data_IF_714362152273
#
_entry.id   IF_714362152273
#
_cell.length_a   1.000
_cell.length_b   1.000
_cell.length_c   1.000
_cell.angle_alpha   90.00
_cell.angle_beta   90.00
_cell.angle_gamma   90.00
#
_symmetry.space_group_name_H-M   'P 1'
#
loop_
_entity.id
_entity.type
_entity.pdbx_description
1 polymer ?
#
# COMPACT_ATOMS: atom_id res chain seq x y z
N UNK A 1 -9.68 -7.38 7.42
CA UNK A 1 -9.01 -6.52 6.20
C UNK A 1 -10.02 -6.86 5.00
N UNK A 2 -10.57 -5.87 3.98
CA UNK A 2 -11.64 -6.04 3.28
C UNK A 2 -10.70 -5.07 1.76
N UNK A 3 -9.87 -5.54 0.88
CA UNK A 3 -9.22 -4.45 -0.31
C UNK A 3 -10.47 -4.78 -1.35
N UNK A 4 -11.18 -4.22 -1.96
CA UNK A 4 -11.93 -3.99 -3.22
C UNK A 4 -10.97 -4.00 -4.46
N UNK A 5 -11.09 -4.89 -5.39
CA UNK A 5 -10.12 -4.15 -6.71
C UNK A 5 -10.83 -5.36 -7.63
N UNK A 6 -10.68 -4.76 -8.97
CA UNK A 6 -11.90 -4.26 -10.04
C UNK A 6 -11.38 -6.08 -10.75
N UNK A 7 -9.78 -5.99 -11.05
CA UNK A 7 -8.96 -7.01 -11.43
C UNK A 7 -9.28 -8.74 -10.88
N UNK A 8 -10.14 -9.12 -10.78
CA UNK A 8 -9.94 -10.71 -10.12
C UNK A 8 -8.23 -11.31 -10.39
N UNK A 9 -7.65 -10.82 -11.57
CA UNK A 9 -6.15 -11.57 -11.86
C UNK A 9 -5.23 -10.90 -10.81
N UNK A 10 -5.47 -9.51 -10.49
CA UNK A 10 -4.70 -9.03 -9.65
C UNK A 10 -5.15 -9.41 -8.19
N UNK A 11 -6.04 -9.65 -7.57
CA UNK A 11 -6.44 -10.23 -6.62
C UNK A 11 -5.75 -11.82 -6.49
N UNK A 12 -5.99 -12.70 -7.61
CA UNK A 12 -4.91 -13.94 -7.70
C UNK A 12 -3.44 -14.14 -7.57
N UNK A 13 -3.13 -12.89 -7.86
CA UNK A 13 -1.74 -12.37 -7.66
C UNK A 13 -1.59 -12.84 -6.48
N UNK A 14 -2.13 -11.31 -5.65
CA UNK A 14 -1.64 -11.05 -4.27
C UNK A 14 -1.57 -12.21 -3.57
N UNK A 15 -2.48 -13.40 -3.42
CA UNK A 15 -3.19 -14.76 -3.11
C UNK A 15 -1.82 -15.75 -3.37
N UNK A 16 -1.21 -15.48 -4.59
CA UNK A 16 -0.07 -16.63 -5.51
C UNK A 16 1.10 -16.05 -4.64
N UNK A 17 1.39 -14.48 -4.02
CA UNK A 17 2.79 -13.88 -3.47
C UNK A 17 2.55 -14.13 -2.27
N UNK A 18 1.35 -14.72 -1.64
CA UNK A 18 1.04 -14.22 -0.35
C UNK A 18 0.77 -12.67 0.79
N UNK A 19 0.33 -12.01 -0.38
CA UNK A 19 0.10 -10.60 0.15
C UNK A 19 -1.64 -10.42 0.19
N UNK A 20 -2.33 -11.91 0.28
CA UNK A 20 -3.40 -11.89 0.60
C UNK A 20 -4.20 -13.38 1.06
N UNK A 21 -4.93 -13.39 1.24
CA UNK A 21 -5.44 -14.83 2.01
C UNK A 21 -6.51 -15.51 1.17
N UNK A 22 -7.39 -14.61 0.69
CA UNK A 22 -8.79 -15.27 0.15
C UNK A 22 -9.64 -14.43 -0.71
N UNK A 23 -10.16 -14.18 -1.45
CA UNK A 23 -10.81 -14.11 -2.56
C UNK A 23 -12.10 -14.16 -2.21
N UNK A 24 -13.08 -12.40 -2.30
CA UNK A 24 -14.69 -13.13 -2.75
C UNK A 24 -15.05 -12.50 -4.24
N UNK A 25 -15.78 -12.74 -4.38
CA UNK A 25 -16.86 -11.85 -5.70
C UNK A 25 -18.23 -11.44 -4.93
N UNK A 26 -18.83 -11.99 -3.92
CA UNK A 26 -19.75 -11.23 -3.14
C UNK A 26 -20.13 -10.79 -1.83
N UNK A 27 -20.34 -9.14 -2.09
CA UNK A 27 -20.19 -8.03 -0.90
C UNK A 27 -20.66 -8.90 0.68
N UNK A 28 -21.66 -10.04 0.55
CA UNK A 28 -22.07 -10.60 1.73
C UNK A 28 -21.22 -11.35 2.46
N UNK A 29 -20.90 -12.26 1.40
CA UNK A 29 -19.74 -13.35 1.43
C UNK A 29 -18.77 -12.81 2.33
N UNK A 30 -17.90 -11.61 1.54
CA UNK A 30 -16.58 -11.31 2.03
C UNK A 30 -17.16 -10.74 3.51
N UNK A 31 -17.68 -9.75 3.43
CA UNK A 31 -18.56 -9.07 5.12
C UNK A 31 -18.41 -10.21 6.14
N UNK A 32 -19.15 -11.19 5.89
CA UNK A 32 -19.23 -12.56 6.54
C UNK A 32 -18.05 -12.62 7.36
N UNK A 33 -16.88 -12.95 6.27
CA UNK A 33 -15.77 -13.32 6.26
C UNK A 33 -15.09 -12.32 7.07
N UNK A 34 -14.98 -10.98 7.12
CA UNK A 34 -14.23 -10.59 7.75
C UNK A 34 -14.60 -9.95 9.10
N UNK A 35 -16.18 -10.06 9.08
CA UNK A 35 -16.35 -9.92 10.44
C UNK A 35 -16.46 -10.95 11.76
N UNK A 36 -16.72 -11.95 11.02
CA UNK A 36 -15.89 -13.56 11.78
C UNK A 36 -14.54 -13.43 12.31
N UNK A 37 -14.09 -12.81 11.56
CA UNK A 37 -12.73 -12.96 11.61
C UNK A 37 -12.30 -12.10 12.70
N UNK A 38 -12.57 -10.72 12.96
CA UNK A 38 -13.01 -9.68 13.96
C UNK A 38 -13.24 -10.22 15.01
N UNK A 39 -14.84 -10.95 15.24
CA UNK A 39 -15.42 -10.98 16.67
C UNK A 39 -14.35 -12.24 16.83
N UNK A 40 -13.68 -12.90 16.56
CA UNK A 40 -12.94 -14.21 16.74
C UNK A 40 -11.32 -13.88 17.14
N UNK A 41 -10.84 -12.43 16.97
CA UNK A 41 -9.30 -11.86 17.11
C UNK A 41 -8.57 -12.41 16.20
N UNK A 42 -9.43 -12.81 15.10
CA UNK A 42 -8.12 -13.73 13.65
C UNK A 42 -7.60 -12.61 12.66
N UNK A 43 -6.62 -12.44 12.03
CA UNK A 43 -6.20 -11.72 11.26
C UNK A 43 -6.31 -12.32 9.95
N UNK A 44 -7.59 -11.70 8.79
CA UNK A 44 -7.47 -12.38 7.97
C UNK A 44 -8.04 -10.92 6.62
N UNK A 45 -7.21 -11.59 5.71
CA UNK A 45 -7.34 -10.26 4.59
C UNK A 45 -7.92 -10.71 3.31
N UNK A 46 -8.90 -10.51 2.90
CA UNK A 46 -10.30 -10.83 1.87
C UNK A 46 -9.98 -9.64 0.99
N UNK A 47 -9.76 -10.29 -0.39
CA UNK A 47 -9.83 -9.26 -1.79
C UNK A 47 -11.23 -9.85 -1.93
N UNK A 48 -12.04 -8.36 -2.45
CA UNK A 48 -13.74 -8.63 -2.87
C UNK A 48 -13.36 -8.19 -4.33
N UNK A 49 -13.60 -9.00 -5.40
CA UNK A 49 -13.57 -8.57 -6.74
C UNK A 49 -14.97 -7.63 -6.77
N UNK A 50 -14.32 -6.62 -7.42
CA UNK A 50 -15.75 -5.17 -7.38
C UNK A 50 -14.97 -3.75 -7.84
N UNK A 51 -15.57 -3.12 -8.06
CA UNK A 51 -15.58 -1.35 -8.41
C UNK A 51 -15.60 -0.65 -7.06
N UNK A 52 -14.08 -0.15 -6.29
CA UNK A 52 -14.43 0.94 -5.09
C UNK A 52 -15.49 1.84 -5.68
N UNK A 53 -16.07 2.44 -6.33
CA UNK A 53 -16.30 3.44 -6.90
C UNK A 53 -18.30 2.81 -6.37
N UNK A 54 -18.34 1.41 -6.43
CA UNK A 54 -19.53 0.71 -5.48
C UNK A 54 -19.44 0.32 -4.80
N UNK A 55 -18.99 -0.75 -3.88
CA UNK A 55 -18.45 -0.58 -3.06
C UNK A 55 -18.16 0.38 -1.87
N UNK A 56 -17.81 1.13 -1.69
CA UNK A 56 -17.57 2.22 -0.88
C UNK A 56 -18.89 2.68 -0.28
N UNK A 57 -19.36 3.44 -1.47
CA UNK A 57 -20.79 3.81 -0.93
C UNK A 57 -21.58 2.74 -0.51
N UNK A 58 -21.68 1.73 -0.87
CA UNK A 58 -22.25 0.80 -0.55
C UNK A 58 -22.34 0.20 1.12
N UNK A 59 -21.10 0.07 1.68
CA UNK A 59 -20.35 -0.12 2.88
C UNK A 59 -21.05 1.37 3.67
N UNK A 60 -21.11 2.49 3.24
CA UNK A 60 -21.34 3.61 3.90
C UNK A 60 -23.07 3.69 3.96
N UNK A 61 -23.69 3.06 2.83
CA UNK A 61 -25.13 3.47 2.89
C UNK A 61 -25.61 2.00 3.94
N UNK A 62 -25.18 1.25 3.97
CA UNK A 62 -25.47 -0.10 4.99
C UNK A 62 -25.05 0.37 6.42
N UNK A 63 -24.10 1.49 6.49
CA UNK A 63 -23.39 2.05 7.97
C UNK A 63 -23.05 0.50 8.20
N UNK A 64 -22.02 0.11 7.37
CA UNK A 64 -20.93 -1.13 7.87
C UNK A 64 -19.92 -0.53 9.02
N UNK A 65 -19.63 -1.05 10.05
CA UNK A 65 -18.87 -0.54 11.49
C UNK A 65 -17.31 -0.86 10.79
N UNK A 66 -17.06 -0.03 10.00
CA UNK A 66 -15.50 0.37 9.68
C UNK A 66 -14.27 1.20 10.73
N UNK A 67 -13.77 0.29 10.95
CA UNK A 67 -12.48 1.03 11.86
C UNK A 67 -11.66 1.69 11.46
N UNK A 68 -10.56 1.28 9.93
CA UNK A 68 -9.75 1.74 9.57
C UNK A 68 -10.19 1.79 8.12
N UNK A 69 -10.38 3.03 7.22
CA UNK A 69 -10.39 3.23 5.87
C UNK A 69 -9.53 3.86 4.96
N UNK A 70 -8.99 3.46 3.78
CA UNK A 70 -8.23 4.23 2.96
C UNK A 70 -8.22 3.94 1.36
N UNK A 71 -7.75 4.26 0.94
CA UNK A 71 -6.99 3.98 -0.52
C UNK A 71 -6.33 3.61 -1.20
N UNK A 72 -6.30 3.15 -2.26
CA UNK A 72 -4.62 2.74 -3.28
C UNK A 72 -4.69 2.20 -4.65
N UNK A 73 -5.77 2.88 -4.99
CA UNK A 73 -6.19 2.54 -6.42
C UNK A 73 -5.02 3.63 -7.49
N UNK A 74 -4.96 3.57 -8.70
CA UNK A 74 -4.25 4.51 -9.01
C UNK A 74 -4.70 5.50 -9.38
N UNK A 75 -5.47 6.06 -8.47
CA UNK A 75 -5.88 7.83 -8.30
C UNK A 75 -5.15 8.64 -9.41
N UNK A 76 -3.86 8.60 -9.15
CA UNK A 76 -3.19 9.34 -9.90
C UNK A 76 -2.73 9.17 -11.63
N UNK A 77 -3.20 8.48 -11.74
CA UNK A 77 -3.60 8.40 -13.46
C UNK A 77 -5.00 7.66 -13.94
N UNK A 78 -6.14 9.32 -14.26
CA UNK A 78 -7.26 9.10 -14.60
C UNK A 78 -7.42 8.46 -15.84
N UNK A 79 -6.66 7.79 -16.88
CA UNK A 79 -6.93 7.25 -18.43
C UNK A 79 -6.85 6.27 -18.10
N UNK A 80 -5.39 5.85 -17.20
CA UNK A 80 -5.22 4.49 -17.31
C UNK A 80 -5.31 3.45 -15.75
N UNK A 81 -5.71 4.16 -14.45
CA UNK A 81 -5.43 3.84 -13.15
C UNK A 81 -6.45 3.43 -12.57
N UNK A 82 -7.96 4.21 -13.26
CA UNK A 82 -8.92 4.36 -12.46
C UNK A 82 -10.14 3.57 -13.55
N UNK A 83 -10.70 2.27 -13.33
CA UNK A 83 -11.97 2.11 -13.82
C UNK A 83 -13.09 2.62 -13.78
N UNK A 84 -13.67 3.61 -14.11
CA UNK A 84 -15.07 4.03 -14.23
C UNK A 84 -16.19 3.20 -13.91
N UNK A 85 -17.33 3.19 -13.29
CA UNK A 85 -18.01 2.78 -12.24
C UNK A 85 -19.09 2.17 -13.56
N UNK A 86 -19.47 1.27 -13.95
CA UNK A 86 -20.45 0.33 -13.91
C UNK A 86 -20.18 0.20 -16.04
N UNK A 87 -18.56 0.33 -15.55
CA UNK A 87 -17.61 -0.60 -16.80
C UNK A 87 -17.33 -1.57 -16.75
N UNK A 88 -17.56 -2.90 -16.99
CA UNK A 88 -16.01 -3.85 -17.29
C UNK A 88 -14.82 -3.82 -17.20
N UNK A 89 -13.61 -4.15 -17.24
CA UNK A 89 -12.53 -4.23 -17.65
C UNK A 89 -12.36 -4.09 -18.84
N UNK A 90 -12.93 -4.65 -20.00
CA UNK A 90 -12.94 -4.91 -21.45
C UNK A 90 -13.70 -3.86 -21.78
N UNK A 91 -15.33 -3.42 -20.95
CA UNK A 91 -15.66 -1.69 -22.07
C UNK A 91 -15.19 -0.79 -21.44
N UNK A 92 -14.15 -1.03 -20.27
CA UNK A 92 -13.16 0.22 -19.51
C UNK A 92 -12.12 0.27 -20.89
N UNK A 93 -11.49 -0.44 -21.22
CA UNK A 93 -10.36 -0.94 -22.10
C UNK A 93 -10.99 -0.65 -23.97
N UNK A 94 -12.44 -0.40 -24.37
CA UNK A 94 -12.96 -0.31 -25.33
C UNK A 94 -13.07 1.15 -25.55
N UNK A 95 -13.52 1.87 -24.04
CA UNK A 95 -13.97 3.30 -24.02
C UNK A 95 -12.57 4.09 -23.95
N UNK A 96 -11.25 3.07 -23.12
CA UNK A 96 -9.97 3.88 -23.16
C UNK A 96 -9.70 4.37 -24.53
N UNK A 97 -9.83 3.25 -25.61
CA UNK A 97 -9.09 3.40 -26.43
C UNK A 97 -9.61 4.34 -27.62
N UNK A 98 -11.23 4.00 -27.76
CA UNK A 98 -12.33 4.91 -28.63
C UNK A 98 -12.55 6.52 -28.45
N UNK A 99 -12.46 6.61 -27.05
CA UNK A 99 -12.93 7.93 -26.58
C UNK A 99 -12.37 8.10 -25.06
N UNK A 100 -10.52 8.56 -24.95
CA UNK A 100 -10.10 8.60 -23.64
C UNK A 100 -10.75 10.03 -23.20
N UNK A 101 -11.24 11.02 -23.69
CA UNK A 101 -11.86 12.31 -22.84
C UNK A 101 -12.83 11.56 -21.76
N UNK A 102 -14.24 11.00 -22.55
CA UNK A 102 -15.14 10.61 -22.07
C UNK A 102 -14.73 9.39 -20.98
N UNK A 103 -13.84 8.69 -21.18
CA UNK A 103 -13.06 7.70 -20.29
C UNK A 103 -12.56 8.14 -18.71
N UNK A 104 -12.14 9.29 -18.84
CA UNK A 104 -11.45 10.40 -17.97
C UNK A 104 -12.01 11.28 -17.31
N UNK A 105 -13.76 11.89 -17.85
CA UNK A 105 -14.93 12.48 -17.07
C UNK A 105 -15.53 11.31 -16.49
N UNK A 106 -15.38 9.85 -16.91
CA UNK A 106 -16.07 9.05 -16.36
C UNK A 106 -15.04 8.27 -14.96
N UNK A 107 -14.08 8.22 -14.79
CA UNK A 107 -13.15 8.10 -14.09
C UNK A 107 -13.25 9.20 -13.12
N UNK A 108 -13.01 10.48 -13.61
CA UNK A 108 -12.79 11.32 -12.25
C UNK A 108 -14.50 11.79 -11.50
N UNK A 109 -15.15 11.34 -12.49
CA UNK A 109 -17.20 10.94 -11.55
C UNK A 109 -17.11 10.21 -10.72
N UNK A 110 -16.51 8.80 -10.72
CA UNK A 110 -16.66 7.82 -10.00
C UNK A 110 -15.79 7.71 -8.83
N UNK A 111 -14.26 8.62 -9.01
CA UNK A 111 -13.72 8.88 -8.14
C UNK A 111 -14.33 9.93 -7.14
N UNK A 112 -15.16 10.72 -7.82
CA UNK A 112 -15.60 11.84 -6.52
C UNK A 112 -17.20 11.07 -5.88
N UNK A 113 -17.24 9.99 -6.87
CA UNK A 113 -18.63 9.43 -5.75
C UNK A 113 -18.08 8.15 -4.76
N UNK A 114 -16.90 7.85 -5.00
CA UNK A 114 -16.14 7.00 -3.98
C UNK A 114 -15.03 7.97 -3.04
N UNK A 115 -14.75 9.34 -3.37
CA UNK A 115 -14.70 10.05 -2.15
C UNK A 115 -15.49 10.47 -1.12
N UNK A 116 -16.94 11.02 -1.52
CA UNK A 116 -17.76 10.99 -0.91
C UNK A 116 -18.61 10.48 0.40
N UNK A 117 -18.25 9.03 -0.48
CA UNK A 117 -18.36 7.73 0.42
C UNK A 117 -17.39 7.03 1.34
N UNK A 118 -15.81 7.75 1.18
CA UNK A 118 -14.97 8.00 2.54
C UNK A 118 -15.18 8.92 3.22
N UNK A 119 -15.85 10.28 3.09
CA UNK A 119 -16.41 11.03 3.92
C UNK A 119 -17.52 10.66 4.37
N UNK A 120 -18.11 10.13 4.08
CA UNK A 120 -19.66 9.20 4.60
C UNK A 120 -19.51 8.48 5.93
N UNK A 121 -18.11 7.46 5.44
CA UNK A 121 -17.35 5.99 6.40
C UNK A 121 -16.97 7.10 7.24
N UNK A 122 -16.23 8.16 7.30
CA UNK A 122 -14.99 9.01 8.03
C UNK A 122 -16.21 9.61 8.84
N UNK A 123 -17.28 9.90 8.76
CA UNK A 123 -18.29 10.32 9.78
C UNK A 123 -19.41 9.61 10.50
N UNK A 124 -19.12 8.13 9.99
CA UNK A 124 -19.61 7.04 10.61
C UNK A 124 -18.64 6.78 11.57
N UNK A 125 -17.28 7.25 11.79
CA UNK A 125 -16.27 6.80 12.85
C UNK A 125 -14.89 6.02 12.24
N UNK A 126 -15.04 5.78 11.25
CA UNK A 126 -14.10 5.19 10.31
C UNK A 126 -12.84 6.15 10.42
N UNK A 127 -11.79 5.57 10.67
CA UNK A 127 -10.17 6.55 10.51
C UNK A 127 -9.65 6.89 9.49
N UNK A 128 -10.33 7.49 8.72
CA UNK A 128 -10.01 7.69 6.92
C UNK A 128 -8.88 8.66 6.64
N UNK A 129 -7.89 7.80 6.30
CA UNK A 129 -6.62 8.62 5.55
C UNK A 129 -6.57 8.45 3.64
N UNK A 130 -5.97 9.24 3.37
CA UNK A 130 -5.32 9.51 1.80
C UNK A 130 -3.91 8.62 1.95
N UNK A 131 -3.84 7.84 1.06
CA UNK A 131 -2.53 6.96 0.99
C UNK A 131 -1.45 7.22 -0.61
N UNK A 132 -1.60 8.02 -0.91
CA UNK A 132 -0.56 8.90 -1.42
C UNK A 132 -0.94 8.85 -3.01
N UNK A 133 -2.51 8.24 -3.48
CA UNK A 133 -2.72 8.58 -5.06
C UNK A 133 -3.42 9.46 -5.56
N UNK A 134 -3.47 10.65 -4.81
CA UNK A 134 -3.91 11.77 -5.00
C UNK A 134 -5.63 11.85 -5.46
N UNK A 135 -6.12 10.65 -4.75
CA UNK A 135 -7.84 10.60 -4.98
C UNK A 135 -8.10 11.62 -4.35
N UNK A 136 -7.90 12.45 -3.58
CA UNK A 136 -8.43 13.66 -2.97
C UNK A 136 -8.96 15.02 -4.31
N UNK A 137 -7.80 15.10 -4.67
CA UNK A 137 -7.59 16.14 -5.81
C UNK A 137 -8.23 15.96 -6.62
N UNK A 138 -8.67 14.40 -7.56
CA UNK A 138 -9.42 13.89 -8.11
C UNK A 138 -10.67 14.60 -8.36
N UNK A 139 -11.21 14.11 -6.83
CA UNK A 139 -12.66 13.94 -6.19
C UNK A 139 -13.25 15.61 -6.44
N UNK A 140 -12.06 16.56 -5.53
CA UNK A 140 -11.70 18.13 -5.57
C UNK A 140 -12.26 18.19 -6.66
N UNK A 141 -11.32 18.26 -8.08
CA UNK A 141 -11.76 18.76 -9.33
C UNK A 141 -12.83 18.09 -9.63
N UNK A 142 -13.68 17.36 -9.51
CA UNK A 142 -14.47 16.35 -9.78
C UNK A 142 -16.01 17.07 -9.28
N UNK A 143 -15.49 18.15 -8.18
CA UNK A 143 -16.62 18.76 -6.83
C UNK A 143 -16.61 18.64 -6.22
N UNK A 144 -16.39 17.85 -5.37
CA UNK A 144 -16.02 17.32 -4.01
C UNK A 144 -15.82 18.53 -3.19
N UNK A 145 -16.25 19.32 -2.59
CA UNK A 145 -15.41 20.14 -2.10
C UNK A 145 -14.86 20.09 -0.87
N UNK A 146 -15.24 19.35 -0.33
CA UNK A 146 -14.57 18.73 1.39
C UNK A 146 -14.06 17.32 1.17
N UNK A 147 -13.16 17.28 -0.07
CA UNK A 147 -12.43 15.89 -0.08
C UNK A 147 -11.36 15.76 0.48
N UNK A 148 -10.26 16.85 1.03
CA UNK A 148 -9.50 17.34 1.95
C UNK A 148 -9.65 17.13 3.40
N UNK A 149 -11.13 17.06 3.67
CA UNK A 149 -11.39 16.58 5.36
C UNK A 149 -10.87 15.34 5.65
N UNK A 150 -10.12 14.65 4.95
CA UNK A 150 -9.34 13.35 5.60
C UNK A 150 -7.95 13.99 5.05
N UNK A 151 -7.07 13.62 5.98
CA UNK A 151 -5.59 13.66 6.05
C UNK A 151 -5.02 12.82 4.75
N UNK A 152 -3.64 13.42 4.59
CA UNK A 152 -2.61 12.42 3.65
C UNK A 152 -2.09 11.85 5.29
N UNK A 153 -1.76 10.05 4.70
CA UNK A 153 -0.88 9.17 5.37
C UNK A 153 0.33 10.18 6.09
N UNK A 154 1.01 10.99 5.72
CA UNK A 154 2.16 11.20 5.81
C UNK A 154 2.48 12.43 6.87
N UNK A 155 1.44 13.60 6.91
CA UNK A 155 1.18 14.39 7.91
C UNK A 155 0.52 13.71 9.24
N UNK A 156 -0.67 12.67 9.06
CA UNK A 156 -1.10 11.83 10.10
C UNK A 156 0.00 10.73 10.85
N UNK A 157 0.71 10.31 10.18
CA UNK A 157 1.32 9.21 10.87
C UNK A 157 3.10 9.09 10.68
N UNK A 158 3.53 9.03 8.98
CA UNK A 158 4.69 9.00 8.57
C UNK A 158 5.96 10.26 9.55
N UNK A 159 5.61 11.59 9.29
CA UNK A 159 6.09 12.97 9.20
C UNK A 159 7.08 12.49 10.42
N UNK A 160 6.61 11.98 11.87
CA UNK A 160 7.51 11.87 12.50
C UNK A 160 9.12 10.62 12.29
N UNK A 161 8.53 9.38 11.39
CA UNK A 161 9.85 8.97 11.10
C UNK A 161 10.34 9.13 10.39
N UNK A 162 10.34 10.46 9.26
CA UNK A 162 10.83 11.54 8.34
C UNK A 162 11.94 12.58 8.93
N UNK A 163 11.16 13.10 10.33
CA UNK A 163 12.22 13.50 11.11
C UNK A 163 13.71 12.94 11.68
N UNK A 164 13.39 11.54 11.94
CA UNK A 164 14.45 10.51 12.39
C UNK A 164 15.38 10.34 10.90
N UNK A 165 15.05 10.94 10.15
CA UNK A 165 15.71 10.14 8.22
C UNK A 165 15.57 8.53 8.22
N UNK A 166 14.19 8.44 8.72
CA UNK A 166 13.96 6.86 8.72
C UNK A 166 12.87 7.22 7.41
N UNK A 167 13.11 5.81 6.27
CA UNK A 167 12.22 5.54 4.97
C UNK A 167 12.25 4.37 4.70
N UNK A 168 12.34 4.15 3.77
CA UNK A 168 11.97 2.92 2.86
C UNK A 168 13.48 2.39 2.28
N UNK A 169 14.27 2.32 3.03
CA UNK A 169 15.41 1.62 3.28
C UNK A 169 15.52 0.44 2.76
N UNK A 170 16.18 0.01 1.58
CA UNK A 170 16.10 -1.62 1.28
C UNK A 170 17.53 -1.88 0.17
N UNK A 171 17.76 -3.17 0.17
CA UNK A 171 18.88 -3.68 -0.53
C UNK A 171 18.15 -4.69 -0.97
N UNK A 172 18.80 -5.58 -2.26
CA UNK A 172 18.58 -6.72 -3.11
C UNK A 172 20.15 -7.35 -2.97
N UNK A 173 20.34 -9.33 -3.14
CA UNK A 173 21.12 -9.38 -3.08
C UNK A 173 21.25 -9.83 -4.62
N UNK A 174 22.77 -9.56 -5.65
CA UNK A 174 22.59 -9.61 -6.66
C UNK A 174 23.30 -11.48 -7.01
N UNK A 175 23.14 -12.28 -5.99
CA UNK A 175 23.39 -13.87 -5.95
C UNK A 175 22.44 -14.03 -6.70
N UNK A 176 21.31 -13.74 -6.33
CA UNK A 176 19.83 -14.16 -6.40
C UNK A 176 19.39 -15.37 -5.20
N UNK A 177 20.53 -15.43 -3.82
CA UNK A 177 20.26 -16.25 -3.27
C UNK A 177 19.38 -16.01 -1.57
N UNK A 178 18.74 -16.76 -1.50
CA UNK A 178 17.96 -16.27 -0.23
C UNK A 178 18.34 -15.99 1.00
N UNK A 179 19.86 -16.93 1.10
CA UNK A 179 20.76 -17.24 2.09
C UNK A 179 21.38 -15.46 2.49
N UNK A 180 21.41 -15.07 1.45
CA UNK A 180 22.09 -13.95 1.78
C UNK A 180 21.28 -12.52 2.35
N UNK A 181 19.94 -12.58 1.59
CA UNK A 181 19.10 -11.78 2.70
C UNK A 181 18.53 -12.31 3.99
N UNK A 182 18.78 -13.72 4.43
CA UNK A 182 18.67 -14.32 5.95
C UNK A 182 20.26 -13.55 6.87
N UNK A 183 21.12 -13.83 5.74
CA UNK A 183 22.45 -13.56 6.42
C UNK A 183 22.21 -11.73 6.84
N UNK A 184 21.70 -10.59 6.26
CA UNK A 184 21.45 -9.72 6.19
C UNK A 184 20.65 -9.78 7.74
N UNK A 185 19.86 -9.89 7.28
CA UNK A 185 19.02 -9.90 8.31
C UNK A 185 19.13 -10.23 10.26
N UNK A 186 19.96 -11.54 10.14
CA UNK A 186 20.81 -11.75 11.18
C UNK A 186 21.77 -10.67 11.76
N UNK A 187 22.60 -9.63 10.35
CA UNK A 187 23.09 -9.04 11.08
C UNK A 187 21.99 -7.55 11.18
N UNK A 188 21.19 -7.37 10.83
CA UNK A 188 20.21 -6.25 11.42
C UNK A 188 20.17 -6.21 12.96
N UNK A 189 19.52 -7.52 13.57
CA UNK A 189 19.55 -7.90 15.22
C UNK A 189 20.65 -7.96 15.56
N UNK A 190 21.55 -7.80 15.14
CA UNK A 190 23.13 -7.82 15.70
C UNK A 190 23.60 -6.21 15.95
N UNK A 191 23.42 -5.60 15.31
CA UNK A 191 23.78 -3.93 14.90
C UNK A 191 22.78 -3.48 16.22
N UNK A 192 21.47 -3.73 15.61
CA UNK A 192 20.46 -2.55 16.35
C UNK A 192 19.78 -3.57 17.48
N UNK A 193 20.13 -4.07 18.37
CA UNK A 193 19.68 -5.36 19.77
C UNK A 193 18.82 -4.89 20.23
N UNK A 194 18.49 -3.47 20.75
CA UNK A 194 17.67 -2.59 21.31
C UNK A 194 16.29 -1.85 20.94
N UNK A 195 16.16 -2.34 19.47
CA UNK A 195 15.05 -1.90 18.66
C UNK A 195 14.49 -3.10 18.75
N UNK A 196 13.00 -3.18 19.52
CA UNK A 196 12.13 -4.47 19.36
C UNK A 196 11.29 -3.99 18.49
N UNK A 197 10.97 -3.31 17.80
CA UNK A 197 10.05 -2.51 16.76
C UNK A 197 10.48 -3.56 15.89
N UNK A 198 11.87 -3.01 15.11
CA UNK A 198 12.69 -3.76 14.43
C UNK A 198 13.18 -4.85 13.95
N UNK A 199 13.51 -5.58 15.47
CA UNK A 199 13.43 -7.15 15.49
C UNK A 199 12.43 -7.79 15.16
N UNK A 200 11.00 -7.18 15.18
CA UNK A 200 9.70 -7.68 15.11
C UNK A 200 9.22 -7.80 13.74
N UNK A 201 10.09 -6.34 13.21
CA UNK A 201 9.80 -6.31 12.11
C UNK A 201 10.36 -7.23 10.54
N UNK A 202 11.60 -7.78 11.24
CA UNK A 202 12.70 -8.67 10.40
C UNK A 202 12.02 -10.34 10.64
N UNK A 203 11.86 -10.11 11.89
CA UNK A 203 10.83 -11.68 12.27
C UNK A 203 9.89 -12.08 11.15
N UNK A 204 8.99 -11.17 11.55
CA UNK A 204 7.61 -11.07 10.67
C UNK A 204 8.47 -11.07 8.82
N UNK A 205 8.91 -10.25 8.60
CA UNK A 205 9.55 -10.22 6.99
C UNK A 205 10.01 -11.45 6.59
N UNK A 206 10.85 -12.33 7.56
CA UNK A 206 10.99 -13.58 7.28
C UNK A 206 9.92 -14.53 7.11
N UNK A 207 9.04 -14.36 7.64
CA UNK A 207 8.15 -16.01 7.88
C UNK A 207 6.61 -15.14 6.75
N UNK A 208 6.74 -13.90 6.37
CA UNK A 208 5.47 -13.58 5.72
C UNK A 208 5.48 -13.08 4.39
N UNK A 209 6.55 -12.61 4.44
CA UNK A 209 7.30 -12.12 3.02
C UNK A 209 7.90 -12.98 1.65
N UNK A 210 7.23 -13.56 0.81
CA UNK A 210 7.90 -13.84 -0.51
C UNK A 210 8.65 -13.28 -1.19
N UNK A 211 10.29 -13.67 -1.36
CA UNK A 211 10.57 -12.96 -2.27
C UNK A 211 9.71 -13.22 -3.59
N UNK A 212 10.28 -12.44 -4.65
CA UNK A 212 10.11 -12.05 -5.84
C UNK A 212 11.37 -11.45 -6.69
N UNK A 213 11.26 -12.10 -7.76
CA UNK A 213 12.88 -11.74 -7.98
C UNK A 213 13.92 -12.60 -7.47
N UNK A 214 15.19 -11.21 -7.59
CA UNK A 214 16.07 -10.83 -6.88
C UNK A 214 15.69 -11.01 -4.92
N UNK A 215 16.13 -12.06 -4.06
CA UNK A 215 16.23 -11.66 -3.02
C UNK A 215 16.20 -10.77 -2.56
N UNK A 216 15.36 -9.35 -1.75
CA UNK A 216 15.37 -8.50 -1.38
C UNK A 216 14.63 -7.72 0.04
N UNK A 217 15.01 -6.91 0.99
CA UNK A 217 14.79 -6.85 1.99
C UNK A 217 14.25 -5.09 2.04
N UNK A 218 13.14 -4.81 2.23
CA UNK A 218 12.86 -3.63 3.18
C UNK A 218 12.77 -3.66 4.57
N UNK A 219 13.47 -2.19 5.36
CA UNK A 219 13.80 -2.02 6.44
C UNK A 219 14.29 -0.84 6.57
N UNK A 220 12.89 -0.21 7.44
CA UNK A 220 13.11 1.31 7.72
C UNK A 220 13.98 1.76 8.64
N UNK A 221 15.56 2.23 8.60
CA UNK A 221 16.44 3.02 8.86
C UNK A 221 16.62 4.40 8.98
N UNK A 222 16.80 5.02 10.11
CA UNK A 222 16.97 6.67 10.11
C UNK A 222 18.64 7.00 9.74
N UNK A 223 18.91 8.12 9.80
CA UNK A 223 20.22 8.89 9.85
C UNK A 223 21.31 7.98 10.80
N UNK A 224 22.45 7.55 10.26
CA UNK A 224 23.72 7.03 11.32
C UNK A 224 23.06 5.36 10.96
N UNK A 225 21.74 4.84 10.95
CA UNK A 225 21.61 3.58 11.11
C UNK A 225 21.80 2.79 9.66
N UNK A 226 21.69 3.80 8.40
CA UNK A 226 21.65 3.37 7.23
C UNK A 226 22.95 3.00 6.91
N UNK A 227 24.10 4.27 7.08
CA UNK A 227 25.52 4.13 7.01
C UNK A 227 26.20 2.94 7.94
N UNK A 228 25.61 2.74 9.23
CA UNK A 228 25.91 1.47 9.93
C UNK A 228 25.50 -0.06 8.89
N UNK A 229 24.63 0.24 8.05
CA UNK A 229 23.84 -1.59 7.85
C UNK A 229 25.18 -1.24 6.38
N UNK A 230 25.13 -0.36 6.07
CA UNK A 230 25.84 -0.43 4.22
C UNK A 230 26.70 -0.64 4.84
N UNK A 231 27.97 -0.59 5.56
CA UNK A 231 29.28 -0.47 6.38
C UNK A 231 29.56 -2.52 6.15
N UNK A 232 28.43 -3.01 7.29
CA UNK A 232 28.05 -4.11 7.57
C UNK A 232 28.04 -4.87 6.59
N UNK A 233 27.22 -4.73 5.95
CA UNK A 233 26.69 -5.70 4.34
C UNK A 233 28.45 -5.38 3.61
N UNK A 234 28.76 -4.69 2.94
CA UNK A 234 29.98 -4.29 2.77
C UNK A 234 31.12 -5.15 2.97
N UNK A 235 31.25 -5.56 4.61
CA UNK A 235 31.80 -6.25 5.19
C UNK A 235 31.57 -7.09 5.06
N UNK A 236 30.59 -8.03 5.12
CA UNK A 236 29.74 -9.32 5.29
C UNK A 236 30.75 -9.81 3.66
N UNK A 237 30.22 -8.81 2.47
CA UNK A 237 30.24 -9.13 0.85
C UNK A 237 32.65 -9.63 0.77
N UNK A 238 33.06 -8.56 1.89
CA UNK A 238 34.64 -9.04 1.59
C UNK A 238 34.83 -9.89 2.28
N UNK A 239 34.19 -10.51 3.40
CA UNK A 239 34.46 -11.49 4.16
C UNK A 239 34.13 -12.98 3.39
N UNK A 240 33.31 -12.48 1.93
CA UNK A 240 32.90 -13.59 1.61
C UNK A 240 31.37 -14.33 2.23
N UNK A 241 30.90 -13.84 3.54
CA UNK A 241 30.11 -14.16 4.22
C UNK A 241 28.40 -14.70 3.07
N UNK A 242 28.90 -13.24 2.34
CA UNK A 242 27.21 -12.61 0.94
C UNK A 242 28.27 -13.84 0.20
N UNK A 243 27.42 -14.02 -0.74
CA UNK A 243 27.85 -14.85 -2.28
C UNK A 243 28.11 -13.83 -3.00
N UNK A 244 27.56 -12.92 -3.15
CA UNK A 244 27.83 -11.89 -4.04
C UNK A 244 27.46 -9.86 -3.44
N UNK A 245 27.91 -9.41 -4.51
CA UNK A 245 27.68 -8.25 -4.10
C UNK A 245 26.09 -7.71 -3.70
N UNK A 246 25.73 -6.93 -2.65
CA UNK A 246 24.91 -6.48 -2.53
C UNK A 246 23.83 -4.89 -3.03
N UNK A 247 23.20 -4.48 -4.05
CA UNK A 247 22.50 -3.33 -3.90
C UNK A 247 21.61 -2.76 -2.56
N UNK A 248 22.15 -1.14 -2.57
CA UNK A 248 21.27 -0.67 -1.25
C UNK A 248 20.60 0.33 -1.87
N UNK A 249 19.24 0.43 -2.33
CA UNK A 249 18.60 1.93 -2.44
C UNK A 249 17.34 2.14 -1.63
N UNK A 250 16.46 2.84 -2.32
CA UNK A 250 14.78 3.02 -1.32
C UNK A 250 13.87 3.50 -2.40
N UNK A 251 13.41 3.82 -1.78
CA UNK A 251 11.93 4.64 -2.58
C UNK A 251 12.43 5.99 -2.96
N UNK A 252 12.10 6.96 -3.60
CA UNK A 252 11.76 8.58 -4.18
C UNK A 252 11.04 8.85 -3.20
N UNK A 253 10.02 8.36 -2.49
CA UNK A 253 9.81 8.39 -1.12
C UNK A 253 10.35 8.11 -0.41
N UNK A 254 10.91 9.00 0.35
CA UNK A 254 11.96 9.08 1.44
C UNK A 254 12.27 10.90 2.45
N UNK A 255 12.66 10.77 3.43
CA UNK A 255 12.74 12.01 4.01
C UNK A 255 12.98 13.24 3.79
N UNK A 256 13.99 13.43 2.59
CA UNK A 256 14.14 14.28 2.15
C UNK A 256 14.44 14.27 0.68
N UNK A 257 13.87 13.69 -0.19
CA UNK A 257 13.96 13.31 -1.86
C UNK A 257 12.85 13.51 -2.30
N UNK A 258 11.30 14.30 -1.89
CA UNK A 258 10.73 14.57 -2.71
C UNK A 258 9.64 15.43 -2.59
N UNK A 259 9.39 16.48 -3.16
CA UNK A 259 8.23 17.44 -3.33
C UNK A 259 6.68 16.86 -3.76
N UNK A 260 5.81 17.03 -2.79
CA UNK A 260 4.83 16.57 -3.46
C UNK A 260 3.64 16.90 -2.22
N UNK A 261 2.94 18.62 -2.54
CA UNK A 261 2.12 19.05 -2.06
C UNK A 261 1.16 18.18 -1.40
N UNK A 262 0.28 16.97 -2.27
CA UNK A 262 -0.28 15.79 -1.80
C UNK A 262 -0.08 14.61 -0.89
N UNK A 263 1.06 14.64 -0.73
CA UNK A 263 1.54 13.57 -0.57
C UNK A 263 2.76 13.63 0.98
N UNK A 264 3.87 13.75 0.45
CA UNK A 264 4.66 13.52 1.21
C UNK A 264 4.78 14.74 1.94
N UNK A 265 4.55 16.20 1.26
CA UNK A 265 5.26 17.43 1.61
C UNK A 265 3.54 18.01 1.73
N UNK A 266 2.71 17.56 1.90
CA UNK A 266 1.33 18.23 2.45
C UNK A 266 1.05 18.47 3.92
N UNK A 267 0.13 19.32 4.29
CA UNK A 267 -0.20 19.83 5.80
C UNK A 267 -1.39 19.46 5.53
#
# INVERSE_FOLDING_TARGET
>A
FLAVEIDPQRIAMRIKTRYLDVMETDLDAALAKVMKAKAQGQALSVGLVGNAADVIPELARRRVAVDVLTDQTSAHDPLTGYIPQGLSLEDAAKLRASDPQEYVRRAMASMAVHVRAMLDLQKQGAVTFDYGNNIRTMAFQAGVKDAYDFPGFVPAYIRPLFCEGKGPFRWAALSGEASDIHATDAAVLELFPKDKGLARWIKMAQERVAFQGLPARICWLGLGERAEMGLRINHMVAKGRLKAPIVIGRDHLDCGSVASPYRETEA
#
